data_IF_840712141203
#
_entry.id   IF_840712141203
#
_cell.length_a   1.000
_cell.length_b   1.000
_cell.length_c   1.000
_cell.angle_alpha   90.00
_cell.angle_beta   90.00
_cell.angle_gamma   90.00
#
_symmetry.space_group_name_H-M   'P 1'
#
loop_
_entity.id
_entity.type
_entity.pdbx_description
1 polymer ?
#
# COMPACT_ATOMS: atom_id res chain seq x y z
N UNK A 1 14.89 -23.16 5.41
CA UNK A 1 15.86 -22.78 6.47
C UNK A 1 14.68 -21.90 7.39
N UNK A 2 14.83 -22.27 8.71
CA UNK A 2 13.87 -22.03 9.68
C UNK A 2 14.40 -20.27 9.84
N UNK A 3 13.87 -19.50 10.05
CA UNK A 3 14.58 -17.89 10.53
C UNK A 3 15.87 -17.91 11.61
N UNK A 4 15.52 -18.77 12.81
CA UNK A 4 17.15 -18.87 13.09
C UNK A 4 18.13 -19.32 12.88
N UNK A 5 17.98 -20.25 11.85
CA UNK A 5 19.36 -20.43 10.95
C UNK A 5 19.64 -19.33 9.88
N UNK A 6 18.73 -18.70 9.43
CA UNK A 6 18.79 -17.28 8.91
C UNK A 6 19.78 -16.28 9.45
N UNK A 7 19.32 -16.18 10.85
CA UNK A 7 19.86 -15.18 11.51
C UNK A 7 21.10 -15.42 12.32
N UNK A 8 21.43 -16.51 12.32
CA UNK A 8 22.95 -17.55 12.34
C UNK A 8 24.15 -17.00 11.18
N UNK A 9 23.39 -17.47 10.03
CA UNK A 9 24.30 -17.13 8.71
C UNK A 9 24.51 -15.86 8.98
N UNK A 10 23.47 -14.85 8.81
CA UNK A 10 23.89 -13.45 8.83
C UNK A 10 24.29 -12.73 9.63
N UNK A 11 24.83 -13.19 10.91
CA UNK A 11 25.51 -12.51 11.73
C UNK A 11 26.88 -13.11 11.59
N UNK A 12 27.44 -14.00 11.16
CA UNK A 12 28.56 -14.03 10.25
C UNK A 12 28.49 -14.00 9.06
N UNK A 13 27.80 -12.99 8.43
CA UNK A 13 27.99 -12.78 6.77
C UNK A 13 28.72 -11.77 6.43
N UNK A 14 29.72 -11.95 6.04
CA UNK A 14 31.03 -10.60 6.11
C UNK A 14 30.69 -9.93 4.14
N UNK A 15 30.05 -10.72 3.09
CA UNK A 15 30.57 -10.54 1.77
C UNK A 15 29.86 -11.29 1.00
N UNK A 16 28.60 -12.15 1.18
CA UNK A 16 27.82 -13.13 0.67
C UNK A 16 26.40 -12.17 0.57
N UNK A 17 25.82 -12.29 -0.62
CA UNK A 17 24.54 -11.93 -0.38
C UNK A 17 23.66 -13.30 0.03
N UNK A 18 22.66 -13.74 0.58
CA UNK A 18 22.01 -15.13 0.62
C UNK A 18 20.76 -14.71 0.87
N UNK A 19 20.03 -15.70 -0.64
CA UNK A 19 18.66 -15.46 -1.19
C UNK A 19 18.34 -16.97 -0.64
N UNK A 20 17.04 -16.59 0.15
CA UNK A 20 16.62 -17.89 0.68
C UNK A 20 14.50 -17.99 -0.11
N UNK A 21 14.39 -19.36 -0.60
CA UNK A 21 13.34 -19.55 -1.36
C UNK A 21 12.30 -19.45 -0.23
N UNK A 22 10.90 -18.89 -0.21
CA UNK A 22 9.73 -18.75 0.00
C UNK A 22 8.70 -18.78 -0.68
N UNK A 23 8.75 -20.04 -1.08
CA UNK A 23 7.20 -20.46 -2.17
C UNK A 23 7.75 -19.86 -3.68
N UNK A 24 6.94 -18.74 -3.57
CA UNK A 24 7.06 -18.53 -5.42
C UNK A 24 8.01 -16.90 -5.28
N UNK A 25 8.75 -16.50 -4.18
CA UNK A 25 9.38 -15.58 -3.94
C UNK A 25 10.65 -15.70 -3.57
N UNK A 26 12.06 -15.42 -3.56
CA UNK A 26 12.96 -15.31 -2.80
C UNK A 26 13.36 -14.25 -1.90
N UNK A 27 14.07 -14.23 -0.79
CA UNK A 27 14.24 -13.13 0.22
C UNK A 27 15.50 -13.19 0.84
N UNK A 28 16.53 -12.03 0.94
CA UNK A 28 17.38 -11.58 1.75
C UNK A 28 17.06 -10.84 2.95
N UNK A 29 18.45 -10.92 3.89
CA UNK A 29 17.57 -10.99 5.09
C UNK A 29 19.03 -9.89 5.72
N UNK A 30 18.74 -9.14 6.82
CA UNK A 30 19.69 -8.43 7.19
C UNK A 30 20.76 -8.27 6.57
N UNK A 31 22.18 -8.60 6.18
CA UNK A 31 23.54 -8.21 5.80
C UNK A 31 22.94 -8.28 4.05
N UNK A 32 22.51 -9.44 3.71
CA UNK A 32 22.45 -9.53 2.46
C UNK A 32 21.24 -8.71 2.27
N UNK A 33 20.19 -8.51 2.95
CA UNK A 33 19.51 -7.43 2.25
C UNK A 33 19.71 -6.41 1.74
N UNK A 34 21.06 -5.56 3.01
CA UNK A 34 21.41 -4.18 2.57
C UNK A 34 22.48 -4.37 1.41
N UNK A 35 23.18 -5.14 0.89
CA UNK A 35 24.14 -5.68 -0.20
C UNK A 35 23.20 -5.47 -1.40
N UNK A 36 22.31 -6.43 -1.26
CA UNK A 36 21.36 -6.76 -2.65
C UNK A 36 20.79 -4.87 -2.55
N UNK A 37 20.45 -4.23 -1.83
CA UNK A 37 19.83 -2.96 -2.35
C UNK A 37 21.17 -2.04 -2.33
N UNK A 38 22.36 -2.21 -2.29
CA UNK A 38 23.34 -1.73 -2.80
C UNK A 38 24.19 -2.00 -4.08
N UNK A 39 24.30 -3.31 -4.63
CA UNK A 39 24.88 -3.51 -5.78
C UNK A 39 24.31 -4.25 -6.78
N UNK A 40 23.21 -4.71 -6.56
CA UNK A 40 21.82 -5.57 -7.39
C UNK A 40 21.11 -4.48 -7.79
N UNK A 41 19.92 -4.23 -6.77
CA UNK A 41 18.61 -3.70 -7.61
C UNK A 41 18.26 -3.24 -5.70
N UNK A 42 17.46 -1.70 -6.14
CA UNK A 42 16.91 -1.20 -5.20
C UNK A 42 15.51 -1.99 -5.21
N UNK A 43 14.92 -3.03 -3.83
CA UNK A 43 13.66 -3.33 -3.92
C UNK A 43 13.56 -2.49 -1.96
N UNK A 44 12.18 -2.70 -1.51
CA UNK A 44 11.41 -2.38 -0.70
C UNK A 44 12.18 -2.68 -0.06
N UNK A 45 12.57 -2.88 1.81
CA UNK A 45 13.27 -3.48 2.39
C UNK A 45 12.01 -3.60 3.48
N UNK A 46 11.51 -4.48 4.38
CA UNK A 46 10.58 -4.42 5.25
C UNK A 46 11.19 -4.70 6.18
N UNK A 47 10.65 -4.68 7.51
CA UNK A 47 11.28 -4.73 9.04
C UNK A 47 9.97 -5.80 9.79
N UNK A 48 10.20 -6.31 11.40
CA UNK A 48 9.35 -7.20 11.34
C UNK A 48 10.40 -7.72 12.88
N UNK A 49 9.70 -7.18 13.93
CA UNK A 49 10.10 -8.07 15.49
C UNK A 49 10.39 -9.79 15.41
N UNK A 50 10.88 -10.30 15.52
CA UNK A 50 10.99 -12.19 15.37
C UNK A 50 10.89 -12.50 17.24
N UNK A 51 9.76 -12.67 17.62
CA UNK A 51 9.73 -13.05 18.72
C UNK A 51 10.30 -13.94 19.41
N UNK A 52 11.07 -15.15 18.52
CA UNK A 52 11.68 -16.22 18.62
C UNK A 52 13.16 -16.17 18.93
N UNK A 53 13.72 -14.98 18.50
CA UNK A 53 14.66 -14.82 18.03
C UNK A 53 15.00 -13.36 18.73
N UNK A 54 13.80 -12.70 19.56
CA UNK A 54 14.09 -11.47 20.15
C UNK A 54 14.61 -10.28 19.71
N UNK A 55 14.86 -10.27 18.45
CA UNK A 55 15.62 -9.03 17.48
C UNK A 55 14.73 -8.44 16.54
N UNK A 56 14.91 -7.39 16.18
CA UNK A 56 14.39 -6.81 14.62
C UNK A 56 15.29 -7.00 13.69
N UNK A 57 13.96 -7.76 12.92
CA UNK A 57 14.80 -8.48 11.47
C UNK A 57 14.30 -7.44 10.17
N UNK A 58 15.34 -6.97 9.61
CA UNK A 58 15.35 -6.70 8.42
C UNK A 58 14.96 -7.48 7.05
N UNK A 59 14.65 -7.14 6.26
CA UNK A 59 14.33 -8.16 4.98
C UNK A 59 13.62 -7.34 3.95
N UNK A 60 14.00 -8.21 2.29
CA UNK A 60 13.35 -7.53 1.17
C UNK A 60 13.14 -9.23 0.57
N UNK A 61 12.11 -9.31 -0.68
CA UNK A 61 11.60 -9.94 -1.53
C UNK A 61 11.93 -9.83 -2.30
N UNK A 62 11.75 -10.83 -3.94
CA UNK A 62 11.41 -10.15 -4.79
C UNK A 62 10.54 -11.80 -5.59
N UNK A 63 9.87 -11.66 -6.44
CA UNK A 63 9.15 -13.17 -7.37
C UNK A 63 10.25 -13.77 -7.97
N UNK A 64 10.10 -15.10 -8.26
CA UNK A 64 10.94 -15.95 -8.75
C UNK A 64 11.17 -15.86 -10.50
N UNK A 65 10.25 -15.50 -11.07
CA UNK A 65 10.57 -14.51 -12.22
C UNK A 65 11.65 -13.91 -12.45
N UNK A 66 12.16 -13.26 -11.53
CA UNK A 66 13.16 -11.94 -11.84
C UNK A 66 14.30 -12.49 -11.61
N UNK A 67 14.54 -14.22 -11.37
CA UNK A 67 15.92 -14.50 -10.60
C UNK A 67 16.72 -14.99 -11.52
N UNK A 68 16.59 -15.16 -13.01
CA UNK A 68 17.14 -15.47 -13.85
C UNK A 68 17.93 -14.23 -14.31
N UNK A 69 17.09 -13.01 -14.53
CA UNK A 69 17.66 -11.44 -14.88
C UNK A 69 18.44 -11.22 -13.94
N UNK A 70 18.47 -11.74 -12.31
CA UNK A 70 19.32 -11.16 -11.70
C UNK A 70 20.47 -11.68 -11.22
N UNK A 71 20.34 -13.27 -12.04
CA UNK A 71 21.94 -14.24 -12.26
C UNK A 71 22.38 -13.56 -13.53
N UNK A 72 22.04 -12.95 -14.24
CA UNK A 72 22.74 -12.38 -15.78
C UNK A 72 23.26 -11.04 -15.11
N UNK A 73 22.68 -10.42 -14.39
CA UNK A 73 23.16 -9.28 -13.99
C UNK A 73 24.38 -9.33 -13.04
N UNK A 74 24.13 -9.93 -12.24
CA UNK A 74 25.29 -10.72 -11.31
C UNK A 74 26.81 -11.34 -11.75
N UNK A 75 26.54 -12.10 -12.62
CA UNK A 75 27.49 -12.98 -13.71
C UNK A 75 28.09 -11.82 -14.23
N UNK A 76 27.29 -10.43 -15.40
CA UNK A 76 27.73 -9.40 -15.78
C UNK A 76 28.55 -8.80 -15.34
N UNK A 77 28.34 -8.06 -13.55
CA UNK A 77 28.87 -7.45 -12.35
C UNK A 77 30.32 -8.66 -11.84
N UNK A 78 30.15 -9.41 -12.52
CA UNK A 78 31.82 -10.38 -11.96
C UNK A 78 31.55 -11.11 -10.54
N UNK A 79 30.12 -11.11 -10.31
CA UNK A 79 30.06 -11.63 -8.70
C UNK A 79 29.74 -13.50 -9.45
N UNK A 80 30.29 -14.36 -7.80
CA UNK A 80 30.07 -15.57 -8.63
C UNK A 80 28.56 -15.80 -7.67
N UNK A 81 27.91 -16.43 -8.44
CA UNK A 81 26.34 -17.28 -8.16
C UNK A 81 26.28 -19.04 -7.97
N UNK A 82 26.69 -19.42 -6.44
CA UNK A 82 26.47 -20.55 -5.86
C UNK A 82 25.01 -21.49 -5.42
N UNK A 83 24.45 -22.38 -5.68
CA UNK A 83 23.61 -22.43 -5.25
C UNK A 83 23.61 -23.75 -4.77
N UNK A 84 23.41 -23.58 -3.06
CA UNK A 84 23.63 -24.15 -2.26
C UNK A 84 22.95 -25.47 -1.07
N UNK A 85 21.80 -25.62 -1.59
CA UNK A 85 20.86 -26.44 -1.85
C UNK A 85 19.69 -26.43 -3.04
N UNK A 86 19.57 -27.15 -3.74
CA UNK A 86 18.05 -27.60 -4.60
C UNK A 86 17.56 -26.39 -4.78
N UNK A 87 18.37 -25.70 -5.26
CA UNK A 87 17.20 -24.21 -5.86
C UNK A 87 16.57 -23.06 -4.52
N UNK A 88 16.76 -23.68 -3.48
CA UNK A 88 16.04 -23.23 -2.27
C UNK A 88 17.22 -22.29 -1.16
N UNK A 89 18.54 -21.85 -1.85
CA UNK A 89 19.30 -21.09 -0.85
C UNK A 89 20.38 -21.16 -2.21
N UNK A 90 20.50 -20.32 -2.65
CA UNK A 90 21.70 -19.15 -3.68
C UNK A 90 22.68 -18.44 -2.90
N UNK A 91 23.54 -18.33 -3.00
CA UNK A 91 24.47 -17.65 -2.27
C UNK A 91 25.25 -16.74 -3.28
N UNK A 92 25.29 -15.70 -3.34
CA UNK A 92 26.17 -14.74 -4.54
C UNK A 92 27.45 -14.27 -3.42
N UNK A 93 28.79 -14.49 -4.02
CA UNK A 93 29.80 -14.19 -3.33
C UNK A 93 30.72 -13.18 -4.13
N UNK A 94 31.64 -12.56 -3.50
CA UNK A 94 32.89 -11.77 -5.00
C UNK A 94 32.20 -10.05 -4.21
N UNK A 95 31.35 -9.48 -3.41
CA UNK A 95 31.16 -8.13 -3.05
C UNK A 95 31.95 -7.83 -2.29
N UNK A 96 31.99 -6.22 -2.10
CA UNK A 96 33.15 -5.52 -1.47
C UNK A 96 32.93 -5.27 -0.35
N UNK A 97 33.35 -5.18 0.93
CA UNK A 97 33.06 -5.05 1.85
C UNK A 97 32.37 -3.90 2.30
N UNK A 98 31.57 -4.00 3.21
CA UNK A 98 30.41 -2.48 3.33
C UNK A 98 30.73 -2.00 5.01
N UNK A 99 31.15 -0.87 5.43
CA UNK A 99 30.83 -0.39 6.19
C UNK A 99 29.17 0.40 6.40
N UNK A 100 28.66 0.65 7.51
CA UNK A 100 27.61 1.35 7.59
C UNK A 100 26.32 0.41 7.52
N UNK A 101 26.48 -0.68 7.78
CA UNK A 101 25.32 -1.91 8.10
C UNK A 101 24.18 -1.18 9.14
N UNK A 102 25.33 -0.91 10.47
CA UNK A 102 24.28 -0.74 11.84
C UNK A 102 23.52 0.67 11.32
N UNK A 103 24.02 1.54 11.09
CA UNK A 103 23.21 2.84 10.94
C UNK A 103 21.89 2.77 10.08
N UNK A 104 22.21 1.68 8.63
CA UNK A 104 21.40 1.72 7.38
C UNK A 104 20.40 1.06 8.21
N UNK A 105 20.41 -0.23 9.15
CA UNK A 105 19.44 -1.14 9.87
C UNK A 105 18.69 0.10 10.50
N UNK A 106 19.59 0.85 11.78
CA UNK A 106 19.27 2.01 12.69
C UNK A 106 17.79 2.59 11.78
N UNK A 107 18.32 3.54 10.75
CA UNK A 107 17.38 3.91 9.88
C UNK A 107 15.93 3.54 9.70
N UNK A 108 15.73 2.31 9.44
CA UNK A 108 15.11 1.51 8.77
C UNK A 108 14.29 1.20 10.24
N UNK A 109 14.49 0.75 11.30
CA UNK A 109 13.35 0.04 12.57
C UNK A 109 13.77 1.77 13.13
N UNK A 110 14.48 2.86 12.91
CA UNK A 110 13.61 4.12 13.26
C UNK A 110 12.46 4.85 12.71
N UNK A 111 12.95 4.73 11.39
CA UNK A 111 11.09 4.90 10.74
C UNK A 111 10.07 4.75 10.47
N UNK A 112 10.41 3.45 11.41
CA UNK A 112 8.74 3.03 11.85
C UNK A 112 8.55 2.93 13.03
N UNK A 113 9.01 3.86 13.85
CA UNK A 113 9.15 4.33 15.71
C UNK A 113 8.64 5.90 15.51
N UNK A 114 9.21 6.58 14.42
CA UNK A 114 8.94 8.15 15.01
C UNK A 114 8.34 8.67 13.89
N UNK A 115 6.99 8.78 13.39
CA UNK A 115 6.03 9.18 13.10
C UNK A 115 5.86 10.85 13.06
N UNK A 116 6.85 11.73 13.72
CA UNK A 116 6.39 12.62 13.83
C UNK A 116 6.95 13.83 13.27
N UNK A 117 6.77 14.99 12.30
CA UNK A 117 7.06 16.17 12.05
C UNK A 117 8.87 16.97 11.77
N UNK A 118 9.26 16.37 10.12
CA UNK A 118 9.19 17.18 9.83
C UNK A 118 9.77 16.98 8.02
N UNK A 119 9.34 17.16 7.03
CA UNK A 119 10.04 17.02 5.60
C UNK A 119 9.79 18.69 5.13
N UNK A 120 10.99 19.20 5.32
CA UNK A 120 11.35 20.40 4.69
C UNK A 120 11.18 19.66 2.97
N UNK A 121 10.53 20.29 2.15
CA UNK A 121 10.82 20.10 0.66
C UNK A 121 12.23 19.98 0.08
N UNK A 122 12.34 18.83 -0.80
CA UNK A 122 12.80 19.35 -2.27
C UNK A 122 11.74 17.99 -3.34
N UNK A 123 11.41 19.28 -4.00
CA UNK A 123 10.87 18.40 -5.44
C UNK A 123 11.42 17.76 -6.15
N UNK A 124 10.93 16.43 -6.56
CA UNK A 124 10.90 15.26 -7.41
C UNK A 124 10.01 14.97 -7.87
N UNK A 125 9.11 14.38 -8.65
CA UNK A 125 7.92 14.01 -9.13
C UNK A 125 8.04 12.67 -9.01
N UNK A 126 8.02 11.59 -7.46
CA UNK A 126 8.03 10.39 -7.58
C UNK A 126 6.53 9.37 -7.94
N UNK A 127 6.59 9.08 -9.51
CA UNK A 127 5.58 8.37 -9.91
C UNK A 127 5.08 7.74 -8.19
N UNK A 128 4.77 7.44 -7.79
CA UNK A 128 4.14 6.26 -7.05
C UNK A 128 3.63 5.36 -7.47
N UNK A 129 4.13 4.37 -8.18
CA UNK A 129 3.95 3.13 -8.89
C UNK A 129 3.17 2.20 -7.63
N UNK A 130 1.93 2.26 -8.02
CA UNK A 130 1.20 1.58 -7.29
C UNK A 130 1.07 0.00 -7.85
N UNK A 131 1.88 -0.78 -6.77
CA UNK A 131 1.55 -2.20 -7.20
C UNK A 131 0.50 -2.82 -7.79
N UNK A 132 0.44 -3.36 -8.62
CA UNK A 132 -0.55 -4.03 -9.40
C UNK A 132 -2.08 -4.96 -9.00
N UNK A 133 -1.15 -5.40 -8.15
CA UNK A 133 -2.09 -6.20 -6.65
C UNK A 133 -3.03 -5.27 -5.58
N UNK A 134 -2.30 -4.21 -5.23
CA UNK A 134 -2.70 -3.30 -4.69
C UNK A 134 -4.14 -2.46 -5.37
N UNK A 135 -3.82 -2.30 -7.24
CA UNK A 135 -4.94 -1.52 -7.84
C UNK A 135 -6.17 -2.52 -8.09
N UNK A 136 -5.65 -3.73 -8.08
CA UNK A 136 -6.68 -4.78 -8.27
C UNK A 136 -7.85 -4.39 -7.12
N UNK A 137 -7.49 -4.53 -6.08
CA UNK A 137 -8.06 -4.64 -4.96
C UNK A 137 -8.86 -2.98 -5.01
N UNK A 138 -8.15 -2.20 -4.73
CA UNK A 138 -8.91 -0.54 -5.38
C UNK A 138 -10.29 -0.51 -6.04
N UNK A 139 -9.50 -1.01 -7.70
CA UNK A 139 -10.84 -1.30 -8.81
C UNK A 139 -11.77 -2.23 -8.48
N UNK A 140 -12.08 -3.33 -7.88
CA UNK A 140 -12.64 -4.35 -7.33
C UNK A 140 -13.70 -3.79 -6.25
N UNK A 141 -12.99 -2.93 -5.17
CA UNK A 141 -13.74 -2.13 -3.95
C UNK A 141 -14.63 -1.35 -4.79
N UNK A 142 -13.92 -0.42 -5.79
CA UNK A 142 -14.69 0.67 -6.21
C UNK A 142 -15.75 0.29 -7.54
N UNK A 143 -15.80 -0.94 -8.23
CA UNK A 143 -16.37 -1.44 -8.82
C UNK A 143 -17.94 -2.14 -7.68
N UNK A 144 -17.95 -2.16 -6.78
CA UNK A 144 -18.91 -2.83 -5.70
C UNK A 144 -19.69 -1.92 -5.34
N UNK A 145 -18.65 -0.61 -5.02
CA UNK A 145 -19.02 0.66 -4.82
C UNK A 145 -20.40 1.16 -5.94
N UNK A 146 -19.72 1.20 -7.26
CA UNK A 146 -20.25 2.48 -8.07
C UNK A 146 -21.22 1.01 -8.87
N UNK A 147 -21.18 -0.30 -8.72
CA UNK A 147 -23.02 -1.29 -8.86
C UNK A 147 -23.90 -0.56 -7.43
N UNK A 148 -23.23 -0.42 -6.67
CA UNK A 148 -24.64 -0.07 -5.13
C UNK A 148 -24.88 1.65 -5.52
N UNK A 149 -24.33 2.48 -5.35
CA UNK A 149 -24.36 3.59 -5.92
C UNK A 149 -25.65 3.82 -7.76
N UNK A 150 -25.18 2.68 -8.31
CA UNK A 150 -26.26 3.01 -9.55
C UNK A 150 -27.78 1.69 -8.86
N UNK A 151 -27.53 1.00 -8.41
CA UNK A 151 -28.95 0.70 -7.43
C UNK A 151 -29.91 1.56 -6.57
N UNK A 152 -28.93 2.33 -6.25
CA UNK A 152 -29.49 2.87 -4.87
C UNK A 152 -30.33 4.06 -5.21
N UNK A 153 -29.37 5.07 -6.51
CA UNK A 153 -29.67 6.42 -7.55
C UNK A 153 -30.78 5.74 -8.05
N UNK A 154 -31.45 4.68 -8.76
CA UNK A 154 -32.11 4.17 -9.38
C UNK A 154 -33.57 4.24 -8.79
N UNK A 155 -33.61 4.20 -7.71
CA UNK A 155 -34.81 4.78 -6.39
C UNK A 155 -34.96 5.96 -6.05
N UNK A 156 -34.48 7.00 -6.43
CA UNK A 156 -34.71 8.41 -5.86
C UNK A 156 -35.74 8.74 -6.61
N UNK A 157 -36.31 9.45 -6.40
CA UNK A 157 -37.46 10.48 -6.60
C UNK A 157 -37.15 11.38 -8.15
N UNK A 158 -38.10 11.35 -8.67
CA UNK A 158 -37.81 11.40 -10.56
C UNK A 158 -37.36 13.11 -10.20
N UNK A 159 -37.34 14.16 -8.96
CA UNK A 159 -36.90 15.45 -9.44
C UNK A 159 -35.00 15.44 -8.90
N UNK A 160 -34.52 14.22 -7.84
CA UNK A 160 -33.48 13.75 -8.02
C UNK A 160 -32.84 12.96 -8.62
N UNK A 161 -33.40 12.20 -9.61
CA UNK A 161 -32.79 11.08 -10.19
C UNK A 161 -31.70 11.17 -11.34
N UNK A 162 -32.70 12.36 -12.27
CA UNK A 162 -32.57 13.02 -13.00
C UNK A 162 -31.28 14.16 -13.38
N UNK A 163 -30.74 14.82 -12.31
CA UNK A 163 -30.15 15.60 -11.72
C UNK A 163 -29.01 15.40 -11.55
N UNK A 164 -29.60 14.95 -10.09
CA UNK A 164 -27.76 14.73 -8.89
C UNK A 164 -27.58 12.95 -9.00
N UNK A 165 -28.66 12.22 -9.39
CA UNK A 165 -28.31 10.85 -9.39
C UNK A 165 -27.67 10.72 -10.57
N UNK A 166 -28.13 10.77 -11.90
CA UNK A 166 -27.42 11.10 -13.31
C UNK A 166 -25.92 11.46 -13.02
N UNK A 167 -26.09 12.55 -12.35
CA UNK A 167 -24.39 12.70 -12.48
C UNK A 167 -23.49 12.54 -11.29
N UNK A 168 -24.53 11.44 -10.59
CA UNK A 168 -22.96 10.58 -9.31
C UNK A 168 -23.01 9.51 -10.38
N UNK A 169 -23.84 8.75 -10.96
CA UNK A 169 -23.66 7.52 -11.80
C UNK A 169 -22.36 7.46 -12.93
N UNK A 170 -22.84 9.06 -13.48
CA UNK A 170 -21.60 9.44 -14.65
C UNK A 170 -20.51 9.32 -14.10
N UNK A 171 -20.27 10.47 -12.82
CA UNK A 171 -18.54 10.27 -12.75
C UNK A 171 -18.20 9.15 -12.53
N UNK A 172 -18.58 8.31 -10.99
CA UNK A 172 -18.76 7.00 -11.14
C UNK A 172 -17.65 6.05 -12.25
N UNK A 173 -18.86 5.86 -13.24
CA UNK A 173 -18.44 4.96 -14.23
C UNK A 173 -17.48 5.66 -14.83
N UNK A 174 -17.13 6.86 -14.81
CA UNK A 174 -15.63 7.95 -15.46
C UNK A 174 -14.40 7.13 -14.53
N UNK A 175 -14.36 7.74 -13.37
CA UNK A 175 -13.45 6.86 -12.57
C UNK A 175 -13.17 5.79 -12.70
N UNK A 176 -14.14 4.89 -12.86
CA UNK A 176 -14.26 3.20 -12.82
C UNK A 176 -13.52 2.94 -14.48
N UNK A 177 -13.97 3.64 -15.56
CA UNK A 177 -12.95 3.40 -16.81
C UNK A 177 -11.86 3.93 -16.56
N UNK A 178 -10.78 4.85 -15.68
CA UNK A 178 -9.68 5.38 -15.62
C UNK A 178 -9.10 4.77 -14.63
N UNK A 179 -9.69 4.23 -13.84
CA UNK A 179 -8.80 2.51 -13.04
C UNK A 179 -8.75 1.71 -13.84
N UNK A 180 -9.76 1.11 -14.63
CA UNK A 180 -9.32 -0.02 -15.86
C UNK A 180 -8.18 0.75 -16.78
N UNK A 181 -7.92 2.00 -16.94
CA UNK A 181 -7.41 2.33 -17.86
C UNK A 181 -5.78 1.87 -17.20
N UNK A 182 -5.74 1.71 -15.89
CA UNK A 182 -4.43 2.29 -15.21
C UNK A 182 -4.17 0.82 -14.55
N UNK A 183 -5.21 -0.28 -14.68
CA UNK A 183 -5.24 -1.77 -14.42
C UNK A 183 -4.16 -2.20 -15.46
N UNK A 184 -5.16 -1.38 -16.66
CA UNK A 184 -4.25 -2.35 -18.15
C UNK A 184 -2.58 -1.59 -18.25
N UNK A 185 -2.09 -0.31 -17.48
CA UNK A 185 -1.14 0.12 -17.37
C UNK A 185 -1.26 1.08 -19.14
N UNK A 186 -2.91 1.61 -19.39
CA UNK A 186 -2.96 2.44 -20.45
C UNK A 186 -2.58 4.05 -19.88
N UNK A 187 -2.72 4.22 -18.58
CA UNK A 187 -2.63 5.47 -18.14
C UNK A 187 -1.87 5.12 -16.85
N UNK A 188 -1.16 6.65 -16.23
CA UNK A 188 -0.80 6.47 -15.05
C UNK A 188 -1.66 6.49 -14.16
N UNK A 189 -1.90 6.04 -12.66
CA UNK A 189 -2.67 5.98 -11.56
C UNK A 189 -2.66 7.75 -11.10
N UNK A 190 -3.48 8.32 -11.08
CA UNK A 190 -3.37 10.11 -10.57
C UNK A 190 -4.44 9.73 -9.23
N UNK A 191 -3.52 9.33 -8.01
CA UNK A 191 -3.74 9.65 -6.90
C UNK A 191 -4.82 10.54 -6.02
N UNK A 192 -4.30 11.94 -6.67
CA UNK A 192 -5.07 13.21 -6.39
C UNK A 192 -6.55 13.16 -6.94
N UNK A 193 -6.51 12.64 -8.11
CA UNK A 193 -7.86 12.97 -8.80
C UNK A 193 -9.33 11.84 -8.01
N UNK A 194 -8.74 10.75 -7.97
CA UNK A 194 -9.40 9.60 -7.03
C UNK A 194 -9.80 9.93 -5.71
N UNK A 195 -8.67 10.84 -5.21
CA UNK A 195 -9.05 11.20 -3.90
C UNK A 195 -9.90 12.65 -3.89
N UNK A 196 -9.79 13.49 -4.45
CA UNK A 196 -10.57 14.37 -4.61
C UNK A 196 -11.88 14.04 -4.82
N UNK A 197 -12.19 12.96 -6.02
CA UNK A 197 -13.70 12.22 -6.15
C UNK A 197 -14.39 11.57 -5.13
N UNK A 198 -13.50 10.89 -4.08
CA UNK A 198 -13.66 10.11 -3.16
C UNK A 198 -14.38 11.09 -1.95
N UNK A 199 -13.99 12.21 -2.05
CA UNK A 199 -14.49 13.54 -1.02
C UNK A 199 -15.36 14.07 -1.21
N UNK A 200 -15.46 14.65 -2.80
CA UNK A 200 -16.85 14.51 -3.25
C UNK A 200 -17.93 13.93 -3.55
N UNK A 201 -17.90 13.10 -3.41
CA UNK A 201 -18.74 11.50 -3.24
C UNK A 201 -19.49 11.56 -1.85
N UNK A 202 -18.69 11.84 -1.18
CA UNK A 202 -18.94 12.47 0.97
C UNK A 202 -19.69 13.08 0.58
N UNK A 203 -19.65 14.51 0.08
CA UNK A 203 -20.12 15.09 0.35
C UNK A 203 -21.82 15.47 0.20
N UNK A 204 -21.57 14.71 -1.78
CA UNK A 204 -23.26 14.36 -2.14
C UNK A 204 -23.90 13.34 -1.56
N UNK A 205 -23.53 12.77 -0.76
CA UNK A 205 -24.22 11.68 -0.43
C UNK A 205 -24.15 12.15 0.75
N UNK A 206 -23.51 12.82 1.50
CA UNK A 206 -24.33 13.86 2.77
C UNK A 206 -25.36 14.29 2.40
N UNK A 207 -25.33 15.35 1.64
CA UNK A 207 -26.63 16.28 0.94
C UNK A 207 -27.87 15.58 0.78
N UNK A 208 -27.60 13.81 -0.35
CA UNK A 208 -28.76 12.76 -0.65
C UNK A 208 -29.45 12.74 0.83
N UNK A 209 -28.25 12.24 2.07
CA UNK A 209 -28.97 11.63 3.64
C UNK A 209 -29.93 12.98 3.80
N UNK A 210 -29.55 14.38 3.58
CA UNK A 210 -30.20 15.77 4.01
C UNK A 210 -31.75 15.92 3.53
N UNK A 211 -31.47 15.37 2.56
CA UNK A 211 -32.69 15.50 1.49
C UNK A 211 -33.72 14.23 1.32
N UNK A 212 -33.45 13.57 2.40
CA UNK A 212 -33.98 12.15 2.48
C UNK A 212 -33.78 11.35 0.95
N UNK A 213 -33.48 11.30 0.54
CA UNK A 213 -33.23 10.47 -0.43
C UNK A 213 -32.34 8.92 -0.35
N UNK A 214 -30.95 9.12 0.41
CA UNK A 214 -30.73 7.96 1.02
C UNK A 214 -30.70 8.13 3.05
N UNK A 215 -31.07 6.59 3.16
CA UNK A 215 -31.23 6.09 4.77
C UNK A 215 -29.54 6.93 5.01
N UNK A 216 -29.86 6.45 6.81
CA UNK A 216 -28.59 6.80 7.33
C UNK A 216 -28.13 5.62 7.17
N UNK A 217 -28.56 4.20 7.46
CA UNK A 217 -27.96 2.84 6.99
C UNK A 217 -27.17 3.33 5.71
N UNK A 218 -27.55 3.37 4.83
CA UNK A 218 -26.93 3.54 3.32
C UNK A 218 -25.69 4.48 3.14
N UNK A 219 -25.94 5.56 3.41
CA UNK A 219 -24.90 6.32 4.04
C UNK A 219 -23.64 5.53 5.10
N UNK A 220 -24.02 5.33 6.15
CA UNK A 220 -22.93 4.56 6.76
C UNK A 220 -22.21 3.78 5.95
N UNK A 221 -22.82 2.80 5.18
CA UNK A 221 -22.27 1.83 4.15
C UNK A 221 -20.98 2.22 3.21
N UNK A 222 -22.09 3.20 2.53
CA UNK A 222 -20.91 4.02 1.55
C UNK A 222 -20.00 4.71 2.06
N UNK A 223 -19.89 5.26 3.29
CA UNK A 223 -18.89 6.07 3.69
C UNK A 223 -18.02 4.95 4.08
N UNK A 224 -18.43 3.82 4.77
CA UNK A 224 -17.50 2.65 5.47
C UNK A 224 -16.87 2.28 3.86
N UNK A 225 -16.84 2.10 3.02
CA UNK A 225 -16.28 1.82 1.41
C UNK A 225 -15.62 2.89 1.08
N UNK A 226 -16.06 4.49 1.10
CA UNK A 226 -15.58 5.01 1.32
C UNK A 226 -13.93 5.23 2.00
N UNK A 227 -14.38 5.15 3.15
CA UNK A 227 -12.71 5.08 3.83
C UNK A 227 -11.72 3.74 3.56
N UNK A 228 -12.60 2.66 3.46
CA UNK A 228 -11.90 1.29 3.03
C UNK A 228 -10.97 2.13 1.80
N UNK A 229 -11.48 2.54 0.85
CA UNK A 229 -11.18 3.01 -0.38
C UNK A 229 -9.81 4.17 0.17
N UNK A 230 -9.50 4.87 0.77
CA UNK A 230 -8.96 5.92 1.45
C UNK A 230 -7.78 5.38 2.00
N UNK A 231 -8.42 4.67 2.92
CA UNK A 231 -7.37 3.91 3.53
C UNK A 231 -6.15 2.39 2.69
N UNK A 232 -6.78 2.40 1.62
CA UNK A 232 -6.15 1.56 0.39
C UNK A 232 -5.08 2.63 -0.11
N UNK A 233 -5.85 3.57 -0.12
CA UNK A 233 -4.76 4.48 -1.35
C UNK A 233 -3.84 4.88 -0.31
N UNK A 234 -3.96 5.13 1.07
CA UNK A 234 -2.40 5.50 2.16
C UNK A 234 -2.13 6.58 2.32
N UNK A 235 -3.45 7.33 2.70
CA UNK A 235 -3.91 7.63 3.85
C UNK A 235 -4.35 7.48 5.40
N UNK A 236 -3.82 7.51 6.19
CA UNK A 236 -4.70 7.26 7.45
C UNK A 236 -5.98 8.21 7.79
N UNK A 237 -6.99 8.16 7.95
CA UNK A 237 -7.96 9.37 8.34
C UNK A 237 -7.14 9.64 9.48
N UNK A 238 -6.67 10.86 9.39
CA UNK A 238 -6.70 11.55 10.52
C UNK A 238 -8.68 11.95 11.30
N UNK A 239 -8.69 11.59 12.46
CA UNK A 239 -9.47 11.55 13.23
C UNK A 239 -10.38 11.79 12.68
N UNK A 240 -11.60 11.32 12.26
CA UNK A 240 -13.21 11.77 12.01
C UNK A 240 -13.72 11.52 13.68
N UNK A 241 -13.58 12.18 14.58
CA UNK A 241 -14.22 11.86 15.37
C UNK A 241 -15.64 12.26 15.37
N UNK A 242 -15.74 10.69 15.77
CA UNK A 242 -17.54 10.53 15.60
C UNK A 242 -18.23 11.80 16.41
N UNK A 243 -19.12 12.70 16.16
CA UNK A 243 -19.54 13.32 17.22
C UNK A 243 -20.77 12.29 18.12
N UNK A 244 -20.17 12.06 19.27
CA UNK A 244 -21.20 11.40 20.32
C UNK A 244 -21.84 12.35 20.73
N UNK A 245 -23.38 12.30 20.22
CA UNK A 245 -24.73 12.67 20.23
C UNK A 245 -25.01 12.90 21.66
N UNK A 246 -24.90 13.78 22.18
CA UNK A 246 -24.75 14.15 23.74
C UNK A 246 -27.07 14.00 23.51
N UNK A 247 -27.03 13.28 24.46
CA UNK A 247 -28.64 12.83 24.98
C UNK A 247 -29.29 13.96 25.73
N UNK A 248 -30.06 14.26 24.92
CA UNK A 248 -31.10 15.60 25.76
C UNK A 248 -31.48 15.80 26.77
N UNK A 249 -30.86 16.57 27.60
CA UNK A 249 -31.69 17.12 28.69
C UNK A 249 -32.15 18.60 28.84
N UNK A 250 -32.78 18.95 29.52
CA UNK A 250 -33.56 20.71 29.48
C UNK A 250 -33.75 21.76 28.10
N UNK A 251 -34.50 21.89 28.28
CA UNK A 251 -35.55 23.12 28.59
C UNK A 251 -34.91 24.36 28.47
N UNK A 252 -35.05 25.25 28.20
CA UNK A 252 -36.64 26.13 27.84
C UNK A 252 -36.78 27.33 26.91
N UNK A 253 -37.64 28.06 26.93
CA UNK A 253 -37.91 29.03 25.76
C UNK A 253 -37.57 30.37 25.89
N UNK A 254 -38.12 31.07 24.98
CA UNK A 254 -38.18 32.43 24.88
C UNK A 254 -36.93 33.36 24.37
N UNK A 255 -37.36 33.80 23.13
CA UNK A 255 -37.70 35.47 22.94
C UNK A 255 -38.19 35.24 21.17
#
# INVERSE_FOLDING_TARGET
MLIDEIYTVESDNESSIHLIRDRKFFQAYERSAFRFVKFLREYKVHHKFVKKIGADVVYLGFPDSVLDGLRAEAQDAGYEWKIISDDRHIEISGLPELESYDAWKTGIVQSVGNASTNVSKLSSTVETVVPLKKLFVIYREFYDLTLYLCRLTSKFHRNFKFGLGDKLREECVSVLADLQCVVQSKIAFEYVRLERFLVTLQIRLRLLLDLKQVTEKQWIFVNQAIVKLQNLLGRNPVNQGLPECPVSESSSPLA
#
